data_IF_950523958558
#
_entry.id   IF_950523958558
#
_cell.length_a   1.000
_cell.length_b   1.000
_cell.length_c   1.000
_cell.angle_alpha   90.00
_cell.angle_beta   90.00
_cell.angle_gamma   90.00
#
_symmetry.space_group_name_H-M   'P 1'
#
loop_
_entity.id
_entity.type
_entity.pdbx_description
1 polymer ?
#
# COMPACT_ATOMS: atom_id res chain seq x y z
N UNK A 1 9.38 -1.85 7.99
CA UNK A 1 9.38 -3.30 7.01
C UNK A 1 9.27 -2.30 5.82
N UNK A 2 9.81 -3.25 5.08
CA UNK A 2 9.29 -2.62 3.42
C UNK A 2 9.05 -3.66 2.76
N UNK A 3 8.04 -3.52 1.65
CA UNK A 3 7.59 -4.15 0.73
C UNK A 3 7.47 -3.75 -0.94
N UNK A 4 7.52 -4.57 -1.88
CA UNK A 4 7.84 -4.39 -3.26
C UNK A 4 6.12 -4.59 -3.57
N UNK A 5 5.95 -3.35 -4.61
CA UNK A 5 4.61 -3.50 -5.23
C UNK A 5 4.46 -4.54 -6.24
N UNK A 6 3.45 -5.43 -6.19
CA UNK A 6 3.25 -6.70 -7.79
C UNK A 6 2.63 -6.31 -8.19
N UNK A 7 1.68 -5.37 -7.92
CA UNK A 7 0.29 -4.95 -9.19
C UNK A 7 0.48 -3.36 -8.81
N UNK A 8 -0.46 -2.77 -9.76
CA UNK A 8 -0.92 -1.27 -9.78
C UNK A 8 -2.30 -1.34 -8.69
N UNK A 9 -2.45 -0.82 -8.11
CA UNK A 9 -3.59 -0.59 -7.17
C UNK A 9 -4.23 0.88 -7.49
N UNK A 10 -5.34 1.51 -7.80
CA UNK A 10 -6.24 2.49 -8.19
C UNK A 10 -7.30 2.59 -7.06
N UNK A 11 -7.24 3.80 -6.03
CA UNK A 11 -8.05 3.58 -4.91
C UNK A 11 -9.62 3.97 -5.39
N UNK A 12 -10.69 3.65 -4.79
CA UNK A 12 -11.95 3.98 -4.93
C UNK A 12 -12.45 4.82 -3.17
N UNK A 13 -11.66 4.88 -2.57
CA UNK A 13 -12.03 5.05 -1.22
C UNK A 13 -10.92 6.63 -0.92
N UNK A 14 -11.15 7.52 -0.30
CA UNK A 14 -10.17 8.07 0.38
C UNK A 14 -9.08 7.99 0.88
N UNK A 15 -9.33 6.95 1.55
CA UNK A 15 -8.38 6.77 2.77
C UNK A 15 -7.05 5.86 2.11
N UNK A 16 -7.45 5.28 0.74
CA UNK A 16 -6.66 4.10 0.30
C UNK A 16 -5.38 4.55 -0.52
N UNK A 17 -4.29 4.34 -0.42
CA UNK A 17 -3.58 4.74 -1.53
C UNK A 17 -2.86 4.42 -2.86
N UNK A 18 -3.09 4.83 -3.68
CA UNK A 18 -2.16 4.52 -4.92
C UNK A 18 -1.17 3.89 -5.27
N UNK A 19 -0.78 2.81 -5.70
CA UNK A 19 0.68 2.28 -5.45
C UNK A 19 0.49 2.04 -7.07
N UNK A 20 1.90 1.67 -7.71
CA UNK A 20 2.46 1.35 -8.86
C UNK A 20 3.37 0.07 -8.87
N UNK A 21 3.18 -0.68 -9.59
CA UNK A 21 3.54 -1.72 -10.01
C UNK A 21 5.54 -2.01 -10.12
N UNK A 22 6.28 -2.55 -9.25
CA UNK A 22 7.98 -2.07 -8.92
C UNK A 22 7.90 -1.26 -7.71
N UNK A 23 7.30 -0.28 -7.26
CA UNK A 23 7.29 0.86 -6.03
C UNK A 23 7.67 -0.20 -4.76
N UNK A 24 8.34 0.74 -3.96
CA UNK A 24 8.75 0.06 -2.16
C UNK A 24 8.17 0.77 -1.85
N UNK A 25 7.45 0.32 -0.54
CA UNK A 25 6.41 0.62 0.24
C UNK A 25 7.23 0.68 1.86
N UNK A 26 7.21 1.72 2.68
CA UNK A 26 7.18 1.01 4.06
C UNK A 26 5.97 0.95 4.51
N UNK A 27 6.00 -0.69 5.42
CA UNK A 27 4.96 -0.99 5.84
C UNK A 27 4.52 -0.90 7.33
N UNK A 28 3.73 0.31 7.68
CA UNK A 28 3.28 0.82 8.75
C UNK A 28 2.65 0.24 9.84
N UNK A 29 1.46 -0.63 9.31
CA UNK A 29 0.66 -1.86 9.85
C UNK A 29 0.06 -2.56 9.19
N UNK A 30 -0.22 -4.10 9.62
CA UNK A 30 -1.04 -4.94 9.24
C UNK A 30 -2.14 -5.24 9.71
N UNK A 31 -3.28 -5.57 8.96
CA UNK A 31 -4.91 -5.66 9.39
C UNK A 31 -5.53 -7.38 9.14
N UNK A 32 -6.14 -7.76 9.93
CA UNK A 32 -6.35 -8.95 9.84
C UNK A 32 -7.54 -9.09 8.58
N UNK A 33 -8.29 -8.24 7.76
CA UNK A 33 -9.16 -8.37 6.52
C UNK A 33 -7.94 -7.81 4.95
N UNK A 34 -7.43 -8.35 5.12
CA UNK A 34 -6.10 -8.21 3.90
C UNK A 34 -5.96 -6.98 3.58
N UNK A 35 -5.84 -6.32 4.65
CA UNK A 35 -5.23 -4.60 4.27
C UNK A 35 -3.91 -4.38 4.92
N UNK A 36 -3.27 -3.79 4.63
CA UNK A 36 -1.97 -2.83 5.06
C UNK A 36 -2.13 -1.27 4.88
N UNK A 37 -1.80 -0.52 5.98
CA UNK A 37 -1.75 0.90 6.00
C UNK A 37 -0.16 0.84 5.52
N UNK A 38 0.55 1.53 4.37
CA UNK A 38 1.64 2.08 3.97
C UNK A 38 2.21 3.13 3.90
N UNK A 39 3.28 4.16 3.67
CA UNK A 39 3.47 4.91 3.14
C UNK A 39 4.48 4.78 2.43
N UNK A 40 4.14 5.62 1.22
CA UNK A 40 4.92 5.77 -0.16
C UNK A 40 6.49 6.70 0.05
N UNK A 41 7.36 7.05 -1.02
CA UNK A 41 8.62 7.76 -1.00
C UNK A 41 7.99 9.65 -0.96
N UNK A 42 6.94 9.67 -1.17
CA UNK A 42 6.37 11.54 -1.27
C UNK A 42 5.86 11.48 0.21
N UNK A 43 5.80 10.36 1.08
CA UNK A 43 5.80 10.54 2.64
C UNK A 43 3.95 10.39 2.57
N UNK A 44 2.86 10.08 1.71
CA UNK A 44 1.00 10.10 1.23
C UNK A 44 1.19 8.68 2.38
N UNK A 45 0.42 8.01 2.78
CA UNK A 45 0.21 6.86 3.59
C UNK A 45 -1.10 6.71 3.24
N UNK A 46 -1.50 5.77 3.52
CA UNK A 46 -3.24 4.92 2.94
C UNK A 46 -3.32 3.69 3.16
N UNK A 47 -3.99 2.84 2.70
CA UNK A 47 -4.77 1.81 2.64
C UNK A 47 -4.13 0.80 1.09
N UNK A 48 -3.80 0.02 1.35
CA UNK A 48 -3.31 -1.00 0.19
C UNK A 48 -3.73 -2.37 0.59
N UNK A 49 -4.42 -3.23 -0.47
CA UNK A 49 -4.50 -4.49 -0.57
C UNK A 49 -3.03 -5.46 -0.25
N UNK A 50 -3.20 -6.47 0.45
CA UNK A 50 -2.02 -6.57 0.85
C UNK A 50 -1.61 -7.97 -0.10
N UNK A 51 -2.65 -8.33 -1.41
CA UNK A 51 -2.72 -8.83 -2.23
C UNK A 51 -1.18 -8.07 -3.35
N UNK A 52 -1.66 -6.69 -3.21
CA UNK A 52 -0.03 -5.91 -4.16
C UNK A 52 0.69 -6.04 -3.46
N UNK A 53 1.33 -6.78 -2.60
CA UNK A 53 2.56 -6.62 -1.61
C UNK A 53 3.26 -8.31 -2.06
#
# INVERSE_FOLDING_TARGET
NRAAVRCTFVPNLPDELTILNGEVLDVLQEYDDEWVLCSNSKGETGMVPLECL
#
